data_IF_059578851313
#
_entry.id   IF_059578851313
#
_cell.length_a   1.000
_cell.length_b   1.000
_cell.length_c   1.000
_cell.angle_alpha   90.00
_cell.angle_beta   90.00
_cell.angle_gamma   90.00
#
_symmetry.space_group_name_H-M   'P 1'
#
loop_
_entity.id
_entity.type
_entity.pdbx_description
1 polymer ?
#
# COMPACT_ATOMS: atom_id res chain seq x y z
N UNK A 1 6.11 -2.50 8.28
CA UNK A 1 4.66 -2.93 9.02
C UNK A 1 3.76 -1.74 9.33
N UNK A 2 4.74 -0.39 10.19
CA UNK A 2 4.03 0.69 10.42
C UNK A 2 3.19 1.49 9.71
N UNK A 3 3.28 1.32 8.14
CA UNK A 3 2.69 2.31 6.99
C UNK A 3 1.72 1.88 6.09
N UNK A 4 1.79 0.19 6.52
CA UNK A 4 1.03 -0.76 5.37
C UNK A 4 -0.76 -0.26 6.14
N UNK A 5 -1.02 -0.35 6.94
CA UNK A 5 -2.61 -0.33 7.80
C UNK A 5 -3.50 1.20 7.32
N UNK A 6 -2.76 2.54 7.32
CA UNK A 6 -3.09 3.66 6.87
C UNK A 6 -2.81 3.25 5.45
N UNK A 7 -1.84 3.25 4.82
CA UNK A 7 -1.35 3.06 3.45
C UNK A 7 -2.59 2.12 2.83
N UNK A 8 -2.62 1.15 2.91
CA UNK A 8 -3.22 0.11 2.36
C UNK A 8 -5.21 1.06 1.94
N UNK A 9 -5.62 1.53 3.25
CA UNK A 9 -6.54 2.35 3.29
C UNK A 9 -6.61 3.16 2.20
N UNK A 10 -5.53 3.38 1.74
CA UNK A 10 -5.35 5.06 0.83
C UNK A 10 -5.22 4.04 -0.33
N UNK A 11 -4.89 2.96 -0.55
CA UNK A 11 -5.08 2.27 -1.93
C UNK A 11 -6.47 1.79 -2.38
N UNK A 12 -7.32 1.59 -1.29
CA UNK A 12 -8.25 1.00 -1.46
C UNK A 12 -9.05 1.90 -1.79
N UNK A 13 -8.87 3.27 -1.37
CA UNK A 13 -9.57 4.76 -1.23
C UNK A 13 -9.48 4.86 -2.81
N UNK A 14 -7.98 5.34 -3.36
CA UNK A 14 -7.77 6.12 -4.27
C UNK A 14 -8.01 5.25 -5.47
N UNK A 15 -8.20 3.62 -5.66
CA UNK A 15 -8.84 3.05 -6.54
C UNK A 15 -10.70 2.97 -6.52
N UNK A 16 -10.97 2.97 -5.43
CA UNK A 16 -12.74 3.29 -5.28
C UNK A 16 -13.34 4.30 -5.93
N UNK A 17 -12.36 5.41 -5.62
CA UNK A 17 -13.18 6.30 -6.40
C UNK A 17 -13.23 6.44 -7.84
N UNK A 18 -12.81 5.62 -8.73
CA UNK A 18 -12.78 5.33 -10.30
C UNK A 18 -13.62 3.78 -10.36
N UNK A 19 -14.46 3.51 -9.46
CA UNK A 19 -15.34 2.98 -9.43
C UNK A 19 -15.89 2.67 -10.76
N UNK A 20 -16.69 3.55 -10.79
CA UNK A 20 -17.60 3.62 -12.38
C UNK A 20 -17.30 3.57 -13.29
N UNK A 21 -16.10 3.75 -13.26
CA UNK A 21 -15.26 3.70 -14.68
C UNK A 21 -14.77 2.83 -14.95
N UNK A 22 -14.84 1.57 -14.59
CA UNK A 22 -14.51 0.19 -14.78
C UNK A 22 -16.06 -0.62 -14.75
N UNK A 23 -17.01 -0.38 -14.67
CA UNK A 23 -18.21 -1.52 -14.61
C UNK A 23 -18.71 -1.71 -15.46
N UNK A 24 -18.08 -1.04 -16.84
CA UNK A 24 -18.15 -2.06 -18.13
C UNK A 24 -17.13 -2.62 -18.91
N UNK A 25 -16.35 -3.71 -17.11
CA UNK A 25 -15.20 -4.36 -17.83
C UNK A 25 -15.27 -5.51 -16.66
N UNK A 26 -16.06 -6.36 -16.81
CA UNK A 26 -16.58 -7.24 -15.44
C UNK A 26 -15.05 -7.98 -15.05
N UNK A 27 -14.02 -8.24 -15.93
CA UNK A 27 -12.86 -8.85 -15.66
C UNK A 27 -11.96 -8.26 -14.56
N UNK A 28 -11.58 -6.62 -15.12
CA UNK A 28 -10.97 -5.41 -14.02
C UNK A 28 -12.06 -5.21 -12.47
N UNK A 29 -13.33 -5.37 -12.68
CA UNK A 29 -14.07 -4.74 -11.52
C UNK A 29 -14.10 -5.93 -10.57
N UNK A 30 -13.76 -7.25 -10.96
CA UNK A 30 -13.68 -8.42 -10.31
C UNK A 30 -12.04 -8.61 -9.60
N UNK A 31 -11.30 -8.37 -10.28
CA UNK A 31 -10.13 -8.01 -9.88
C UNK A 31 -9.90 -6.69 -8.70
N UNK A 32 -10.26 -5.97 -9.15
CA UNK A 32 -10.53 -4.66 -8.09
C UNK A 32 -11.76 -5.79 -6.92
N UNK A 33 -12.48 -5.86 -6.75
CA UNK A 33 -13.01 -6.35 -6.02
C UNK A 33 -12.29 -7.50 -4.83
N UNK A 34 -11.18 -8.01 -5.70
CA UNK A 34 -10.19 -9.06 -5.02
C UNK A 34 -9.20 -8.29 -4.01
N UNK A 35 -8.43 -7.24 -5.10
CA UNK A 35 -7.71 -6.06 -4.19
C UNK A 35 -8.49 -5.14 -2.95
N UNK A 36 -9.70 -4.97 -3.00
CA UNK A 36 -10.38 -4.39 -1.79
C UNK A 36 -10.28 -5.47 -0.31
N UNK A 37 -10.64 -6.70 -0.66
CA UNK A 37 -10.54 -7.67 0.37
C UNK A 37 -9.22 -7.84 0.92
N UNK A 38 -8.36 -7.66 -0.12
CA UNK A 38 -7.12 -8.45 -0.04
C UNK A 38 -6.32 -6.93 1.03
N UNK A 39 -6.29 -6.19 0.52
CA UNK A 39 -5.74 -4.71 1.30
C UNK A 39 -6.92 -4.70 2.79
N UNK A 40 -8.05 -5.02 2.58
CA UNK A 40 -8.53 -4.65 3.76
C UNK A 40 -7.95 -5.53 4.82
N UNK A 41 -7.98 -7.49 4.40
CA UNK A 41 -6.95 -7.85 5.28
C UNK A 41 -6.19 -7.67 5.71
N UNK A 42 -4.81 -7.10 4.95
CA UNK A 42 -3.53 -6.76 5.04
C UNK A 42 -3.51 -5.25 6.29
N UNK A 43 -4.30 -4.48 5.90
CA UNK A 43 -4.50 -3.37 7.03
C UNK A 43 -4.95 -4.28 8.51
N UNK A 44 -5.79 -4.96 8.52
CA UNK A 44 -6.38 -5.62 9.80
C UNK A 44 -5.52 -6.52 10.15
N UNK A 45 -4.51 -7.28 10.16
CA UNK A 45 -3.58 -8.04 10.47
C UNK A 45 -2.61 -7.29 11.21
N UNK A 46 -1.45 -6.41 10.10
CA UNK A 46 -0.91 -5.34 10.30
C UNK A 46 -1.02 -4.64 11.42
N UNK A 47 -2.60 -3.91 11.78
CA UNK A 47 -2.77 -3.41 13.01
C UNK A 47 -3.12 -4.30 13.92
N UNK A 48 -3.12 -5.35 14.04
CA UNK A 48 -2.87 -5.79 15.13
C UNK A 48 -1.13 -6.36 15.60
N UNK A 49 -0.43 -6.68 14.61
CA UNK A 49 0.80 -6.14 15.54
C UNK A 49 1.15 -5.17 15.92
N UNK A 50 0.49 -3.93 15.77
CA UNK A 50 0.87 -2.61 16.47
C UNK A 50 0.77 -3.16 18.19
N UNK A 51 -0.86 -3.51 18.40
CA UNK A 51 -0.47 -4.25 20.19
C UNK A 51 0.82 -4.82 20.76
N UNK A 52 1.80 -5.68 19.71
CA UNK A 52 2.36 -6.31 20.00
C UNK A 52 3.29 -5.73 20.27
N UNK A 53 4.05 -4.56 19.37
CA UNK A 53 4.91 -3.59 19.50
C UNK A 53 4.56 -2.42 20.43
N UNK A 54 3.71 -1.88 21.19
CA UNK A 54 3.03 -1.50 22.41
C UNK A 54 3.41 -1.83 23.25
N UNK A 55 2.78 -2.92 23.47
CA UNK A 55 3.81 -4.03 24.54
C UNK A 55 5.25 -4.29 24.78
N UNK A 56 5.59 -3.96 23.68
CA UNK A 56 7.27 -4.10 23.97
C UNK A 56 7.79 -2.84 24.29
N UNK A 57 6.88 -1.72 24.53
CA UNK A 57 7.39 -0.05 24.93
C UNK A 57 7.75 0.71 23.80
N UNK A 58 7.30 0.48 22.23
CA UNK A 58 7.38 1.36 21.36
C UNK A 58 5.94 2.85 21.66
N UNK A 59 6.04 3.70 21.55
CA UNK A 59 5.40 4.40 21.46
C UNK A 59 4.73 5.08 19.89
N UNK A 60 3.83 4.34 19.43
CA UNK A 60 3.53 4.72 17.83
C UNK A 60 2.52 5.71 17.54
N UNK A 61 2.19 6.62 18.72
CA UNK A 61 0.60 7.12 18.69
C UNK A 61 0.94 8.51 17.95
N UNK A 62 2.41 8.82 17.89
CA UNK A 62 2.66 10.04 17.26
C UNK A 62 3.24 9.78 15.82
N UNK A 63 3.77 8.97 15.58
CA UNK A 63 4.33 8.68 13.98
C UNK A 63 3.34 8.23 13.21
N UNK A 64 1.97 7.78 14.07
CA UNK A 64 1.19 7.41 12.99
C UNK A 64 0.09 8.25 12.72
N UNK A 65 0.16 8.93 13.69
CA UNK A 65 -0.68 10.42 13.70
C UNK A 65 -0.17 11.30 12.74
N UNK A 66 1.14 11.29 12.59
CA UNK A 66 1.76 12.22 11.80
C UNK A 66 1.21 11.89 10.19
N UNK A 67 1.93 10.48 10.21
CA UNK A 67 1.51 9.65 9.25
C UNK A 67 0.13 9.72 8.52
N UNK A 68 -0.95 9.57 9.23
CA UNK A 68 -2.17 9.85 8.90
C UNK A 68 -2.25 11.24 8.51
N UNK A 69 -1.55 12.20 8.98
CA UNK A 69 -2.08 13.82 9.08
C UNK A 69 -1.26 13.82 7.51
N UNK A 70 -0.51 13.17 7.05
CA UNK A 70 0.37 13.77 5.59
C UNK A 70 -0.76 13.14 5.09
N UNK A 71 -0.79 11.48 4.93
CA UNK A 71 -1.63 11.17 3.93
C UNK A 71 -3.22 11.94 3.73
N UNK A 72 -3.68 12.78 4.64
CA UNK A 72 -4.77 13.39 4.77
C UNK A 72 -4.41 14.70 4.29
N UNK A 73 -3.47 15.18 4.06
CA UNK A 73 -2.82 16.51 3.44
C UNK A 73 -2.87 15.90 1.85
N UNK A 74 -1.94 15.29 1.33
CA UNK A 74 -2.02 14.61 -0.07
C UNK A 74 -3.54 14.18 -1.18
N UNK A 75 -4.10 13.51 0.22
CA UNK A 75 -5.48 13.65 0.01
C UNK A 75 -6.21 14.68 -0.72
N UNK A 76 -5.77 15.52 0.17
CA UNK A 76 -6.86 17.38 -0.39
C UNK A 76 -6.17 18.08 -1.41
N UNK A 77 -4.59 17.94 -1.59
CA UNK A 77 -4.11 18.55 -2.48
C UNK A 77 -3.69 18.10 -3.53
N UNK A 78 -3.56 16.52 -4.18
CA UNK A 78 -3.17 15.94 -5.10
C UNK A 78 -4.67 15.84 -6.00
N UNK A 79 -4.58 15.51 -7.45
CA UNK A 79 -5.69 15.55 -7.90
C UNK A 79 -5.92 13.65 -7.60
N UNK A 80 -7.31 13.54 -8.03
CA UNK A 80 -7.65 12.07 -7.63
C UNK A 80 -6.84 10.92 -8.55
N UNK A 81 -6.48 11.63 -9.88
CA UNK A 81 -5.75 10.55 -10.63
C UNK A 81 -4.58 10.59 -10.50
N UNK A 82 -3.85 11.60 -9.95
CA UNK A 82 -2.15 10.98 -8.64
C UNK A 82 -2.11 10.53 -7.73
N UNK A 83 -3.66 10.72 -7.18
CA UNK A 83 -3.37 9.66 -6.03
C UNK A 83 -3.07 8.61 -6.19
N UNK A 84 -4.18 7.79 -7.31
CA UNK A 84 -4.63 6.73 -7.99
C UNK A 84 -2.66 6.08 -8.95
N UNK A 85 -2.18 7.18 -9.36
CA UNK A 85 -0.92 6.81 -9.87
C UNK A 85 0.03 7.02 -9.11
N UNK A 86 0.35 6.99 -7.86
CA UNK A 86 0.91 7.40 -6.68
C UNK A 86 0.60 5.96 -5.97
N UNK A 87 -0.62 5.22 -5.71
CA UNK A 87 -1.11 4.23 -5.61
C UNK A 87 -0.46 2.67 -6.63
N UNK A 88 -0.61 2.95 -7.36
CA UNK A 88 -0.40 2.18 -8.76
C UNK A 88 1.52 2.16 -8.47
N UNK A 89 2.18 3.15 -8.03
CA UNK A 89 3.68 3.38 -7.72
C UNK A 89 3.91 2.34 -6.83
N UNK A 90 3.06 2.87 -5.13
CA UNK A 90 3.59 2.09 -4.38
C UNK A 90 3.55 0.40 -4.08
N UNK A 91 2.19 0.00 -5.13
CA UNK A 91 1.91 -1.49 -5.66
C UNK A 91 3.33 -2.10 -6.12
N UNK A 92 3.95 -1.03 -7.08
CA UNK A 92 5.19 -1.68 -7.82
C UNK A 92 6.17 -1.55 -6.96
N UNK A 93 6.41 -0.85 -5.80
CA UNK A 93 7.61 -1.02 -4.85
C UNK A 93 6.77 -2.43 -3.63
N UNK A 94 5.76 -2.49 -3.38
CA UNK A 94 5.34 -3.75 -2.58
C UNK A 94 5.52 -4.47 -3.44
N UNK A 95 5.52 -4.82 -4.31
CA UNK A 95 5.71 -5.71 -5.56
C UNK A 95 7.20 -6.28 -5.50
N UNK A 96 7.96 -5.45 -5.90
CA UNK A 96 9.43 -5.73 -5.93
C UNK A 96 9.95 -6.54 -4.16
N UNK A 97 9.61 -5.81 -3.17
CA UNK A 97 9.73 -5.79 -1.96
C UNK A 97 9.11 -7.49 -1.38
N UNK A 98 7.95 -7.38 -2.31
CA UNK A 98 7.23 -8.84 -1.84
C UNK A 98 8.10 -9.88 -2.69
N UNK A 99 8.28 -9.87 -4.20
CA UNK A 99 9.45 -10.85 -4.75
C UNK A 99 11.01 -10.99 -4.08
N UNK A 100 11.32 -10.04 -3.39
CA UNK A 100 12.58 -10.38 -2.94
C UNK A 100 12.46 -10.96 -1.98
N UNK A 101 11.33 -10.61 -0.52
CA UNK A 101 10.96 -11.53 0.49
C UNK A 101 10.59 -13.11 0.19
N UNK A 102 10.55 -13.45 -0.77
CA UNK A 102 9.79 -14.89 -1.48
C UNK A 102 11.27 -15.51 -1.83
N UNK A 103 11.68 -14.94 -2.37
CA UNK A 103 12.90 -15.16 -3.08
C UNK A 103 13.95 -15.83 -1.97
N UNK A 104 14.04 -14.57 -1.28
CA UNK A 104 15.28 -14.70 -0.18
C UNK A 104 14.96 -15.10 0.61
N UNK A 105 16.03 -15.40 1.85
CA UNK A 105 16.11 -15.81 3.29
C UNK A 105 16.19 -14.96 4.11
N UNK A 106 16.16 -13.65 4.11
CA UNK A 106 15.98 -13.04 5.45
C UNK A 106 15.28 -12.84 5.85
N UNK A 107 13.99 -13.32 6.05
CA UNK A 107 12.82 -13.72 6.95
C UNK A 107 13.34 -15.42 7.85
N UNK A 108 14.15 -15.66 7.58
CA UNK A 108 13.81 -17.45 8.36
C UNK A 108 14.93 -17.32 9.30
N UNK A 109 15.25 -15.96 9.93
CA UNK A 109 15.49 -15.70 11.23
C UNK A 109 14.51 -15.28 12.03
N UNK A 110 13.24 -14.75 11.60
CA UNK A 110 12.19 -13.82 12.02
C UNK A 110 11.70 -15.07 12.95
N UNK A 111 10.84 -14.32 14.13
CA UNK A 111 9.83 -14.93 14.37
C UNK A 111 8.65 -16.19 13.78
N UNK A 112 8.42 -17.13 14.06
CA UNK A 112 7.50 -17.21 12.58
C UNK A 112 5.86 -17.00 12.44
N UNK A 113 5.53 -16.46 13.16
CA UNK A 113 4.32 -15.51 13.30
C UNK A 113 4.24 -14.47 12.48
N UNK A 114 5.13 -13.71 12.24
CA UNK A 114 5.96 -12.20 11.70
C UNK A 114 6.01 -12.82 10.05
N UNK A 115 7.05 -14.07 10.33
CA UNK A 115 7.29 -15.04 9.03
C UNK A 115 6.17 -15.01 8.10
N UNK A 116 5.33 -15.78 8.56
CA UNK A 116 4.12 -16.13 8.10
C UNK A 116 3.48 -14.93 7.63
N UNK A 117 2.96 -14.36 8.62
CA UNK A 117 2.59 -12.83 8.73
C UNK A 117 2.82 -12.38 6.86
N UNK A 118 4.30 -11.95 6.71
CA UNK A 118 4.69 -11.12 6.15
C UNK A 118 4.76 -11.84 4.54
N UNK A 119 5.13 -13.70 5.11
CA UNK A 119 5.17 -14.19 3.51
C UNK A 119 3.65 -14.60 2.89
N UNK A 120 3.03 -14.52 3.38
CA UNK A 120 1.32 -14.41 3.40
C UNK A 120 1.05 -13.16 2.27
N UNK A 121 1.31 -11.56 2.91
CA UNK A 121 1.21 -10.58 2.53
C UNK A 121 1.90 -10.70 1.13
N UNK A 122 2.89 -11.09 1.05
CA UNK A 122 3.71 -10.97 -0.10
C UNK A 122 3.42 -11.57 -0.95
N UNK A 123 2.75 -12.71 -0.52
CA UNK A 123 2.05 -13.29 -2.07
C UNK A 123 0.87 -13.09 -2.54
N UNK A 124 -0.02 -12.15 -1.26
CA UNK A 124 -1.30 -11.29 -1.89
C UNK A 124 -0.66 -10.21 -3.18
N UNK A 125 0.42 -10.10 -2.29
CA UNK A 125 1.11 -8.24 -3.22
C UNK A 125 1.22 -8.82 -4.66
N UNK A 126 1.91 -10.34 -4.73
CA UNK A 126 1.93 -10.37 -6.08
C UNK A 126 0.78 -10.68 -7.34
N UNK A 127 -0.16 -11.29 -6.33
CA UNK A 127 -1.81 -11.71 -7.07
C UNK A 127 -1.94 -10.24 -7.53
N UNK A 128 -2.08 -9.29 -6.47
CA UNK A 128 -2.89 -7.94 -7.13
C UNK A 128 -2.22 -6.91 -7.58
N UNK A 129 -0.54 -6.88 -7.45
CA UNK A 129 0.32 -5.94 -8.18
C UNK A 129 0.18 -4.59 -9.55
N UNK A 130 -1.08 -5.31 -10.25
CA UNK A 130 -1.40 -4.86 -11.45
C UNK A 130 -2.83 -4.15 -11.78
N UNK A 131 -3.47 -3.97 -10.28
CA UNK A 131 -5.05 -3.61 -10.18
C UNK A 131 -4.98 -2.64 -10.42
N UNK A 132 -4.31 -1.91 -9.52
CA UNK A 132 -3.94 0.21 -9.75
C UNK A 132 -3.66 0.55 -10.74
N UNK A 133 -2.53 -0.47 -11.33
CA UNK A 133 -2.25 0.54 -12.87
C UNK A 133 -2.78 0.00 -14.00
N UNK A 134 -3.82 -1.00 -13.81
CA UNK A 134 -4.80 -1.32 -14.73
C UNK A 134 -5.64 -0.22 -15.04
N UNK A 135 -6.49 -0.21 -13.83
CA UNK A 135 -7.71 1.38 -13.51
C UNK A 135 -6.83 2.52 -14.10
N UNK A 136 -5.61 3.01 -13.54
CA UNK A 136 -5.04 3.77 -13.90
C UNK A 136 -5.03 4.15 -15.42
N UNK A 137 -4.59 3.03 -16.09
CA UNK A 137 -4.91 2.94 -17.76
C UNK A 137 -6.09 3.24 -17.99
N UNK A 138 -6.66 2.41 -17.85
CA UNK A 138 -8.38 3.15 -17.68
C UNK A 138 -8.85 4.17 -17.67
N UNK A 139 -8.80 4.89 -17.01
CA UNK A 139 -9.45 6.27 -16.24
C UNK A 139 -8.01 7.40 -17.11
N UNK A 140 -6.52 7.74 -16.77
CA UNK A 140 -5.87 8.55 -17.32
C UNK A 140 -4.49 7.89 -17.68
N UNK A 141 -4.55 7.62 -18.97
CA UNK A 141 -3.29 7.23 -19.54
C UNK A 141 -2.49 7.94 -19.77
N UNK A 142 -2.31 9.22 -18.57
CA UNK A 142 -0.99 10.46 -19.17
C UNK A 142 -0.13 9.91 -18.31
N UNK A 143 1.04 9.97 -19.20
CA UNK A 143 2.91 9.51 -18.72
C UNK A 143 2.80 10.91 -17.86
N UNK A 144 2.84 11.74 -17.99
CA UNK A 144 3.13 12.73 -17.21
C UNK A 144 2.13 12.20 -15.75
N UNK A 145 1.23 11.37 -15.37
CA UNK A 145 0.42 11.70 -14.49
C UNK A 145 1.16 10.72 -13.98
N UNK A 146 1.44 9.55 -14.99
CA UNK A 146 2.23 8.47 -13.91
C UNK A 146 3.73 8.84 -13.29
N UNK A 147 4.19 9.62 -14.07
CA UNK A 147 6.08 9.98 -13.82
C UNK A 147 5.70 10.96 -12.19
N UNK A 148 4.18 12.08 -12.07
CA UNK A 148 4.15 12.42 -10.70
C UNK A 148 3.69 11.31 -9.55
N UNK A 149 2.86 10.56 -9.93
CA UNK A 149 2.77 9.57 -8.95
C UNK A 149 3.65 9.03 -8.84
N UNK A 150 4.53 8.38 -9.23
CA UNK A 150 5.76 8.02 -9.17
C UNK A 150 6.82 8.79 -8.19
N UNK A 151 6.99 9.81 -8.86
CA UNK A 151 7.84 11.21 -7.94
C UNK A 151 7.29 11.20 -6.43
N UNK A 152 5.85 11.21 -6.36
CA UNK A 152 5.02 11.26 -5.13
C UNK A 152 5.52 10.28 -4.05
N UNK A 153 4.99 9.21 -4.61
CA UNK A 153 5.20 7.94 -3.95
C UNK A 153 6.12 7.28 -3.35
N UNK A 154 7.57 7.80 -4.41
CA UNK A 154 8.93 7.69 -3.84
C UNK A 154 9.32 8.79 -2.64
N UNK A 155 9.07 9.71 -2.65
CA UNK A 155 9.41 10.57 -1.86
C UNK A 155 8.78 10.26 -0.76
N UNK A 156 7.57 10.25 -0.73
CA UNK A 156 6.77 9.92 0.49
C UNK A 156 7.41 8.75 1.10
N UNK A 157 7.27 7.52 0.34
CA UNK A 157 7.94 5.98 1.00
C UNK A 157 9.35 6.69 1.78
N UNK A 158 10.09 7.13 0.64
CA UNK A 158 11.47 7.27 1.65
C UNK A 158 11.84 8.27 2.72
N UNK A 159 10.77 8.91 2.75
CA UNK A 159 10.71 9.75 3.73
C UNK A 159 9.99 9.06 5.12
N UNK A 160 8.78 8.65 5.10
CA UNK A 160 8.10 7.54 5.96
C UNK A 160 8.84 6.62 6.70
N UNK A 161 9.73 5.87 5.53
CA UNK A 161 10.50 4.36 5.74
C UNK A 161 11.62 4.91 6.58
N UNK A 162 12.35 5.95 6.35
CA UNK A 162 13.57 6.61 7.31
C UNK A 162 12.95 7.38 8.47
N UNK A 163 11.66 7.61 8.39
CA UNK A 163 11.15 8.34 9.79
C UNK A 163 10.81 6.80 10.78
N UNK A 164 9.98 5.69 10.50
CA UNK A 164 9.63 4.63 10.93
C UNK A 164 11.06 3.59 11.17
N UNK A 165 12.27 4.28 10.70
CA UNK A 165 13.75 3.24 11.19
C UNK A 165 14.51 3.67 12.40
N UNK A 166 13.43 4.82 12.76
CA UNK A 166 14.25 5.43 14.01
C UNK A 166 13.73 6.08 15.09
N UNK A 167 12.45 5.36 14.93
CA UNK A 167 11.58 4.37 16.25
C UNK A 167 12.02 3.61 17.13
#
# INVERSE_FOLDING_TARGET
NLLFPDGERHFVKSVRYFRKAIDDDPMLAHEVAGFYAQEGSHAREHQRFFTILEEQGYELDEFLGEFRHSLRVLQRILPESVQLAGTAAAEHFTAIMANHALESRFLDDADPKVRHLLLWHATEEIEHKAVAYDVLQRVEPSYLVRVLGMAVASLFLAYWWQRGTRL
#
